data_IF_394444783610
#
_entry.id   IF_394444783610
#
_cell.length_a   1.000
_cell.length_b   1.000
_cell.length_c   1.000
_cell.angle_alpha   90.00
_cell.angle_beta   90.00
_cell.angle_gamma   90.00
#
_symmetry.space_group_name_H-M   'P 1'
#
loop_
_entity.id
_entity.type
_entity.pdbx_description
1 polymer ?
#
# COMPACT_ATOMS: atom_id res chain seq x y z
N UNK A 1 -5.25 9.31 4.41
CA UNK A 1 -5.77 8.35 3.50
C UNK A 1 -5.14 7.13 3.10
N UNK A 2 -3.21 8.23 3.08
CA UNK A 2 -2.31 7.42 2.40
C UNK A 2 -1.32 6.66 3.99
N UNK A 3 -2.31 6.88 4.96
CA UNK A 3 -1.58 6.02 6.43
C UNK A 3 -2.00 5.19 6.64
N UNK A 4 -3.37 4.20 5.69
CA UNK A 4 -3.29 2.85 5.75
C UNK A 4 -2.68 2.32 4.72
N UNK A 5 -2.19 2.74 3.81
CA UNK A 5 -1.57 1.87 2.78
C UNK A 5 0.04 1.54 3.76
N UNK A 6 0.21 2.89 4.11
CA UNK A 6 1.79 2.56 4.88
C UNK A 6 1.44 1.45 6.04
N UNK A 7 0.18 1.81 7.25
CA UNK A 7 0.19 0.75 7.76
C UNK A 7 0.47 -0.92 7.12
N UNK A 8 -0.81 -0.99 6.16
CA UNK A 8 -0.94 -2.33 5.56
C UNK A 8 0.36 -2.49 5.02
N UNK A 9 1.22 -2.27 4.09
CA UNK A 9 2.57 -2.67 4.17
C UNK A 9 3.69 -2.90 5.20
N UNK A 10 3.54 -1.87 6.17
CA UNK A 10 4.82 -2.20 7.46
C UNK A 10 3.73 -3.42 7.83
N UNK A 11 2.48 -3.83 7.95
CA UNK A 11 2.04 -5.06 8.70
C UNK A 11 2.21 -5.94 7.56
N UNK A 12 2.82 -5.62 6.37
CA UNK A 12 2.90 -7.16 5.18
C UNK A 12 4.42 -7.27 5.22
N UNK A 13 5.51 -6.07 5.83
CA UNK A 13 6.49 -6.27 5.99
C UNK A 13 7.56 -5.69 5.05
N UNK A 14 6.58 -5.00 3.95
CA UNK A 14 7.05 -3.88 2.68
C UNK A 14 7.89 -3.05 3.48
N UNK A 15 9.23 -3.13 2.79
CA UNK A 15 9.53 -1.81 2.99
C UNK A 15 9.02 -0.19 2.34
N UNK A 16 8.49 0.70 3.44
CA UNK A 16 8.00 1.81 2.92
C UNK A 16 8.70 3.06 1.97
N UNK A 17 9.78 3.16 1.93
CA UNK A 17 10.91 3.67 1.31
C UNK A 17 11.04 3.07 0.29
N UNK A 18 10.84 1.64 -0.61
CA UNK A 18 10.19 1.08 -1.75
C UNK A 18 8.81 1.84 -2.28
N UNK A 19 8.29 2.65 -1.57
CA UNK A 19 6.98 3.33 -2.20
C UNK A 19 6.95 4.37 -1.99
N UNK A 20 6.93 4.96 -3.33
CA UNK A 20 7.07 6.60 -3.39
C UNK A 20 5.44 6.91 -2.96
N UNK A 21 5.18 6.95 -2.01
CA UNK A 21 3.53 7.48 -1.51
C UNK A 21 3.06 8.61 -1.62
N UNK A 22 4.14 9.91 -1.63
CA UNK A 22 4.06 11.22 -2.08
C UNK A 22 3.94 11.68 -3.93
N UNK A 23 4.89 10.65 -4.66
CA UNK A 23 4.37 10.43 -6.08
C UNK A 23 3.28 9.87 -6.41
N UNK A 24 2.52 8.78 -5.83
CA UNK A 24 1.55 8.12 -6.64
C UNK A 24 -0.01 8.74 -5.67
N UNK A 25 -0.43 8.91 -7.02
CA UNK A 25 -2.12 9.39 -7.26
C UNK A 25 -3.03 7.95 -6.12
N UNK A 26 -4.07 8.72 -5.19
CA UNK A 26 -4.51 8.20 -4.66
C UNK A 26 -5.37 6.83 -5.28
N UNK A 27 -5.48 6.87 -6.46
CA UNK A 27 -6.01 6.06 -7.44
C UNK A 27 -4.70 4.25 -7.20
N UNK A 28 -3.63 4.75 -7.51
CA UNK A 28 -2.52 3.78 -7.41
C UNK A 28 -2.26 3.24 -5.97
N UNK A 29 -2.52 4.37 -5.15
CA UNK A 29 -1.86 3.88 -3.49
C UNK A 29 -3.27 2.63 -3.29
N UNK A 30 -4.79 3.31 -3.65
CA UNK A 30 -5.82 2.27 -3.73
C UNK A 30 -5.88 0.55 -4.16
N UNK A 31 -5.47 1.21 -5.91
CA UNK A 31 -5.31 -0.26 -6.19
C UNK A 31 -3.76 -1.46 -5.73
N UNK A 32 -2.71 -0.77 -5.34
CA UNK A 32 -1.64 -1.44 -4.70
C UNK A 32 -1.98 -2.12 -3.20
N UNK A 33 -2.94 -1.19 -2.77
CA UNK A 33 -3.74 -1.54 -0.96
C UNK A 33 -4.76 -2.82 -1.50
N UNK A 34 -5.57 -3.13 -2.25
CA UNK A 34 -6.24 -3.45 -3.46
C UNK A 34 -5.70 -5.11 -4.15
N UNK A 35 -4.48 -4.97 -4.40
CA UNK A 35 -3.46 -6.00 -5.02
C UNK A 35 -3.19 -7.00 -3.83
N UNK A 36 -2.47 -5.75 -2.83
CA UNK A 36 -1.80 -6.95 -1.67
C UNK A 36 -3.03 -7.05 -0.86
N UNK A 37 -4.11 -6.86 -0.65
CA UNK A 37 -5.35 -7.57 -0.21
C UNK A 37 -5.53 -8.91 -0.65
N UNK A 38 -5.84 -8.70 -2.21
CA UNK A 38 -6.32 -9.86 -2.70
C UNK A 38 -5.32 -11.17 -2.59
N UNK A 39 -3.41 -11.13 -2.59
CA UNK A 39 -2.48 -11.70 -2.65
C UNK A 39 -2.70 -12.27 -0.95
N UNK A 40 -3.35 -12.10 -0.25
CA UNK A 40 -3.63 -12.12 1.36
C UNK A 40 -4.72 -13.17 1.42
N UNK A 41 -5.76 -12.40 0.90
CA UNK A 41 -6.93 -13.58 0.60
C UNK A 41 -8.13 -12.43 1.38
N UNK A 42 -7.79 -11.43 1.16
CA UNK A 42 -8.69 -10.71 2.73
C UNK A 42 -9.76 -10.01 1.56
#
# INVERSE_FOLDING_TARGET
MISYAEQLLDELGYDLDNYDFDNMTFEQVRDLIDELKDERGY
#
